data_IF_422235207942
#
_entry.id   IF_422235207942
#
_cell.length_a   1.000
_cell.length_b   1.000
_cell.length_c   1.000
_cell.angle_alpha   90.00
_cell.angle_beta   90.00
_cell.angle_gamma   90.00
#
_symmetry.space_group_name_H-M   'P 1'
#
loop_
_entity.id
_entity.type
_entity.pdbx_description
1 polymer ?
#
# COMPACT_ATOMS: atom_id res chain seq x y z
N UNK A 1 21.46 26.60 7.32
CA UNK A 1 21.72 25.86 8.67
C UNK A 1 21.73 24.29 8.49
N UNK A 2 22.60 23.72 8.55
CA UNK A 2 22.61 22.49 8.13
C UNK A 2 22.25 21.45 9.83
N UNK A 3 20.93 20.73 9.52
CA UNK A 3 20.50 19.52 10.12
C UNK A 3 21.55 18.00 10.44
N UNK A 4 22.65 18.12 11.06
CA UNK A 4 23.01 16.68 11.56
C UNK A 4 22.19 15.87 11.21
N UNK A 5 22.02 14.51 10.59
CA UNK A 5 20.94 13.85 10.49
C UNK A 5 22.34 12.47 10.16
N UNK A 6 22.14 11.61 11.07
CA UNK A 6 22.91 10.12 11.32
C UNK A 6 22.41 9.34 12.27
N UNK A 7 21.84 8.09 12.08
CA UNK A 7 21.91 7.00 11.28
C UNK A 7 21.39 5.86 11.38
N UNK A 8 20.24 5.93 10.81
CA UNK A 8 19.88 4.09 10.96
C UNK A 8 18.88 4.25 9.92
N UNK A 9 19.12 2.92 8.84
CA UNK A 9 18.36 3.22 7.80
C UNK A 9 16.97 2.91 7.69
N UNK A 10 16.46 2.59 9.15
CA UNK A 10 15.11 1.99 9.10
C UNK A 10 14.33 3.37 9.82
N UNK A 11 13.07 4.11 8.68
CA UNK A 11 11.99 5.05 9.79
C UNK A 11 11.60 4.22 11.12
N UNK A 12 10.85 5.31 11.67
CA UNK A 12 9.70 4.90 12.41
C UNK A 12 8.85 3.87 12.61
N UNK A 13 8.58 3.98 11.36
CA UNK A 13 7.72 2.47 11.12
C UNK A 13 8.34 1.21 11.56
N UNK A 14 9.26 1.26 10.65
CA UNK A 14 9.87 0.07 10.60
C UNK A 14 11.09 -0.34 12.05
N UNK A 15 11.18 0.71 13.07
CA UNK A 15 12.00 0.82 13.93
C UNK A 15 10.81 0.11 14.98
N UNK A 16 9.22 0.21 14.79
CA UNK A 16 8.26 -0.08 15.90
C UNK A 16 8.30 -1.54 15.86
N UNK A 17 7.90 -2.01 14.47
CA UNK A 17 8.18 -3.11 13.86
C UNK A 17 8.95 -4.49 14.65
N UNK A 18 10.11 -3.47 14.18
CA UNK A 18 11.47 -4.44 15.09
C UNK A 18 11.06 -4.48 16.28
N UNK A 19 10.22 -3.77 17.21
CA UNK A 19 10.53 -3.60 18.75
C UNK A 19 9.04 -4.83 18.70
N UNK A 20 8.14 -4.99 18.17
CA UNK A 20 7.52 -5.66 17.90
C UNK A 20 7.85 -7.24 17.76
N UNK A 21 8.24 -7.64 16.69
CA UNK A 21 8.57 -8.91 16.73
C UNK A 21 10.05 -9.05 17.57
N UNK A 22 10.70 -8.59 18.22
CA UNK A 22 11.84 -8.39 19.31
C UNK A 22 11.39 -9.51 20.40
N UNK A 23 10.00 -9.71 20.59
CA UNK A 23 9.52 -10.56 21.19
C UNK A 23 9.14 -12.20 20.74
N UNK A 24 9.42 -13.24 21.47
CA UNK A 24 9.04 -14.58 20.37
C UNK A 24 7.37 -14.35 20.35
N UNK A 25 7.04 -14.48 19.23
CA UNK A 25 5.73 -14.70 18.37
C UNK A 25 5.67 -16.02 18.09
N UNK A 26 4.80 -16.76 17.91
CA UNK A 26 4.15 -17.88 17.60
C UNK A 26 4.40 -17.42 15.97
N UNK A 27 4.31 -18.30 14.99
CA UNK A 27 3.70 -17.92 13.24
C UNK A 27 2.28 -17.73 13.19
N UNK A 28 1.47 -18.13 14.11
CA UNK A 28 0.51 -17.64 13.85
C UNK A 28 -0.18 -15.67 14.36
N UNK A 29 0.95 -15.57 15.45
CA UNK A 29 0.83 -14.47 15.53
C UNK A 29 1.11 -13.54 13.89
N UNK A 30 2.59 -13.79 13.81
CA UNK A 30 3.14 -13.06 13.09
C UNK A 30 1.83 -12.66 11.90
N UNK A 31 1.66 -14.66 11.34
CA UNK A 31 0.27 -14.58 10.41
C UNK A 31 -0.75 -13.49 10.49
N UNK A 32 -0.88 -13.02 11.25
CA UNK A 32 -2.14 -12.42 11.77
C UNK A 32 -1.76 -11.27 12.13
N UNK A 33 -0.80 -10.31 12.59
CA UNK A 33 -0.34 -9.58 12.45
C UNK A 33 0.00 -8.60 10.88
N UNK A 34 0.58 -9.74 9.60
CA UNK A 34 0.84 -9.48 8.20
C UNK A 34 -0.51 -9.22 7.47
N UNK A 35 -1.43 -10.17 8.17
CA UNK A 35 -3.07 -9.63 7.44
C UNK A 35 -3.79 -8.69 8.08
N UNK A 36 -3.29 -8.07 9.47
CA UNK A 36 -3.99 -7.08 9.83
C UNK A 36 -3.14 -5.62 8.99
N UNK A 37 -1.52 -5.80 8.48
CA UNK A 37 -0.98 -4.45 7.88
C UNK A 37 -1.79 -4.52 6.68
N UNK A 38 -1.71 -5.73 5.82
CA UNK A 38 -2.21 -5.77 4.55
C UNK A 38 -3.84 -5.41 4.21
N UNK A 39 -4.74 -5.65 5.15
CA UNK A 39 -5.79 -5.53 5.42
C UNK A 39 -5.55 -4.04 5.59
N UNK A 40 -5.38 -3.08 6.04
CA UNK A 40 -5.41 -1.85 6.24
C UNK A 40 -4.47 -0.93 5.37
N UNK A 41 -3.81 -1.73 4.54
CA UNK A 41 -2.70 -0.94 3.76
C UNK A 41 -4.09 -1.09 2.64
N UNK A 42 -4.85 -2.28 2.17
CA UNK A 42 -5.66 -2.34 0.59
C UNK A 42 -6.89 -1.48 1.44
N UNK A 43 -7.43 -1.11 2.38
CA UNK A 43 -8.98 -0.65 3.01
C UNK A 43 -7.84 1.54 2.26
N UNK A 44 -7.00 1.74 2.67
CA UNK A 44 -6.28 2.72 2.30
C UNK A 44 -6.31 3.20 1.02
N UNK A 45 -5.74 1.84 0.29
CA UNK A 45 -5.65 2.17 -1.28
C UNK A 45 -6.72 2.29 -2.27
N UNK A 46 -7.90 1.70 -1.02
CA UNK A 46 -9.44 1.36 -1.92
C UNK A 46 -9.69 3.33 -1.76
N UNK A 47 -9.74 3.36 -0.49
CA UNK A 47 -9.67 4.75 -0.20
C UNK A 47 -9.29 5.92 -0.96
N UNK A 48 -8.54 6.00 -0.99
CA UNK A 48 -7.22 6.79 -2.09
C UNK A 48 -7.56 6.80 -3.53
N UNK A 49 -8.42 5.14 -3.87
CA UNK A 49 -8.91 5.04 -5.61
C UNK A 49 -10.51 5.94 -5.74
N UNK A 50 -11.07 5.93 -4.76
CA UNK A 50 -12.29 6.56 -4.65
C UNK A 50 -12.03 7.97 -4.68
N UNK A 51 -11.31 8.50 -3.20
CA UNK A 51 -10.81 10.04 -3.64
C UNK A 51 -10.92 10.64 -4.82
N UNK A 52 -9.48 10.04 -5.98
CA UNK A 52 -9.68 9.92 -7.12
C UNK A 52 -10.88 10.21 -7.86
N UNK A 53 -11.46 8.96 -7.93
CA UNK A 53 -12.77 8.98 -8.27
C UNK A 53 -13.74 10.24 -8.59
N UNK A 54 -14.14 10.55 -7.67
CA UNK A 54 -14.79 11.52 -6.76
C UNK A 54 -14.38 12.93 -7.68
N UNK A 55 -12.82 13.59 -7.25
CA UNK A 55 -12.21 14.09 -7.97
C UNK A 55 -12.58 15.09 -9.58
N UNK A 56 -12.13 13.54 -9.96
CA UNK A 56 -11.84 13.28 -11.58
C UNK A 56 -13.39 13.34 -11.76
N UNK A 57 -14.77 13.50 -10.88
CA UNK A 57 -15.92 13.76 -11.14
C UNK A 57 -16.35 12.19 -12.52
N UNK A 58 -15.76 10.72 -12.08
CA UNK A 58 -15.92 9.87 -12.55
C UNK A 58 -17.53 8.95 -12.53
N UNK A 59 -17.90 8.20 -13.46
CA UNK A 59 -19.27 7.84 -13.56
C UNK A 59 -18.91 6.14 -14.01
N UNK A 60 -20.48 5.53 -13.49
CA UNK A 60 -20.51 4.35 -14.53
C UNK A 60 -20.08 4.07 -15.82
N UNK A 61 -20.52 5.29 -16.79
CA UNK A 61 -19.84 5.45 -18.17
C UNK A 61 -18.60 5.33 -18.15
N UNK A 62 -17.64 6.37 -17.30
CA UNK A 62 -16.27 6.19 -17.07
C UNK A 62 -15.69 4.80 -17.16
N UNK A 63 -16.23 4.16 -15.95
CA UNK A 63 -16.35 2.43 -15.78
C UNK A 63 -15.79 1.73 -17.04
N UNK A 64 -17.44 1.35 -17.10
CA UNK A 64 -17.69 1.03 -18.91
C UNK A 64 -16.56 1.59 -19.59
N UNK A 65 -16.27 2.77 -20.36
CA UNK A 65 -15.18 3.14 -20.71
C UNK A 65 -13.66 2.59 -20.55
N UNK A 66 -12.95 2.35 -19.51
CA UNK A 66 -12.04 1.85 -18.75
C UNK A 66 -12.15 0.28 -19.24
N UNK A 67 -12.97 -0.30 -18.63
CA UNK A 67 -13.41 -1.55 -19.41
C UNK A 67 -12.77 -1.99 -20.59
N UNK A 68 -13.00 -1.19 -21.27
CA UNK A 68 -12.96 -1.64 -22.81
C UNK A 68 -12.07 -0.95 -23.12
N UNK A 69 -10.85 -0.10 -22.40
CA UNK A 69 -9.07 0.17 -23.19
C UNK A 69 -7.93 -0.67 -22.87
N UNK A 70 -7.67 -0.33 -23.75
CA UNK A 70 -5.97 -2.03 -23.47
C UNK A 70 -5.32 -1.05 -22.70
N UNK A 71 -5.49 -0.63 -21.32
CA UNK A 71 -4.51 0.21 -20.71
C UNK A 71 -3.13 -0.67 -20.13
N UNK A 72 -3.55 -1.89 -20.26
CA UNK A 72 -1.91 -2.83 -19.67
C UNK A 72 -1.14 -2.60 -20.20
N UNK A 73 0.00 -3.50 -19.66
CA UNK A 73 1.36 -3.21 -19.89
C UNK A 73 1.39 -4.16 -21.66
N UNK A 74 1.74 -3.28 -22.13
CA UNK A 74 1.55 -4.07 -24.04
C UNK A 74 2.77 -5.21 -23.84
N UNK A 75 2.22 -6.50 -24.14
CA UNK A 75 3.58 -7.97 -24.34
C UNK A 75 4.49 -7.49 -25.19
N UNK A 76 5.34 -7.74 -25.07
CA UNK A 76 7.06 -8.04 -25.56
C UNK A 76 6.70 -9.14 -26.41
N UNK A 77 6.37 -8.98 -27.40
CA UNK A 77 6.59 -10.41 -28.57
C UNK A 77 7.67 -10.79 -28.47
N UNK A 78 8.08 -11.84 -28.33
CA UNK A 78 9.55 -12.45 -28.11
C UNK A 78 10.03 -12.50 -29.65
#
# INVERSE_FOLDING_TARGET
METQVLKSPLNNIQLELLKLFSRELKEEDLLAIKRLLVRYLAEKATRLADEVWEEKGWTNEDMKRFAHTHMRTPYKRK
#
